data_IF_291556872608
#
_entry.id   IF_291556872608
#
_cell.length_a   1.000
_cell.length_b   1.000
_cell.length_c   1.000
_cell.angle_alpha   90.00
_cell.angle_beta   90.00
_cell.angle_gamma   90.00
#
_symmetry.space_group_name_H-M   'P 1'
#
loop_
_entity.id
_entity.type
_entity.pdbx_description
1 polymer ?
#
# COMPACT_ATOMS: atom_id res chain seq x y z
N UNK A 1 8.20 -9.84 8.99
CA UNK A 1 8.00 -8.42 8.70
C UNK A 1 7.18 -7.93 7.67
N UNK A 2 7.26 -8.50 6.46
CA UNK A 2 5.89 -8.24 5.27
C UNK A 2 4.45 -8.00 5.95
N UNK A 3 4.46 -9.27 6.40
CA UNK A 3 2.81 -9.53 6.83
C UNK A 3 2.29 -8.45 8.24
N UNK A 4 3.13 -8.59 8.50
CA UNK A 4 2.64 -7.34 9.91
C UNK A 4 2.61 -6.09 9.62
N UNK A 5 3.56 -5.58 8.93
CA UNK A 5 3.31 -4.38 7.72
C UNK A 5 2.01 -4.16 7.51
N UNK A 6 2.03 -5.19 6.07
CA UNK A 6 0.83 -5.57 5.15
C UNK A 6 -0.55 -4.86 5.98
N UNK A 7 -0.82 -5.95 7.16
CA UNK A 7 -1.80 -5.91 8.28
C UNK A 7 -2.02 -4.84 8.98
N UNK A 8 -0.71 -4.35 9.24
CA UNK A 8 -0.94 -2.67 9.97
C UNK A 8 -1.04 -1.48 9.03
N UNK A 9 -0.84 -1.72 7.79
CA UNK A 9 -1.10 -0.74 6.40
C UNK A 9 -2.71 -1.37 6.28
N UNK A 10 -2.80 -2.40 5.84
CA UNK A 10 -4.57 -2.91 5.55
C UNK A 10 -5.50 -2.26 6.80
N UNK A 11 -5.02 -2.49 8.09
CA UNK A 11 -6.10 -2.25 9.14
C UNK A 11 -6.38 -0.24 9.24
N UNK A 12 -5.26 0.26 8.85
CA UNK A 12 -5.05 1.78 8.92
C UNK A 12 -5.78 2.69 7.60
N UNK A 13 -5.87 2.15 6.39
CA UNK A 13 -6.66 1.74 5.47
C UNK A 13 -7.70 1.81 5.49
N UNK A 14 -8.49 0.27 5.87
CA UNK A 14 -9.98 0.12 6.23
C UNK A 14 -10.56 0.94 7.19
N UNK A 15 -9.97 1.73 8.18
CA UNK A 15 -10.26 2.60 9.69
C UNK A 15 -10.56 3.89 8.52
N UNK A 16 -9.68 4.52 7.61
CA UNK A 16 -9.56 5.73 7.13
C UNK A 16 -10.89 5.48 6.32
N UNK A 17 -10.58 4.95 5.30
CA UNK A 17 -11.77 4.65 4.45
C UNK A 17 -12.52 3.39 3.58
N UNK A 18 -13.42 3.04 4.66
CA UNK A 18 -13.83 2.03 4.66
C UNK A 18 -14.88 1.76 3.85
N UNK A 19 -15.29 2.65 2.78
CA UNK A 19 -15.89 2.19 1.62
C UNK A 19 -14.43 1.66 0.51
N UNK A 20 -13.72 1.49 0.47
CA UNK A 20 -12.81 1.12 -0.36
C UNK A 20 -12.19 -0.27 0.14
N UNK A 21 -12.14 -1.01 -0.86
CA UNK A 21 -12.48 -2.57 -0.40
C UNK A 21 -10.50 -2.28 -0.63
N UNK A 22 -10.01 -3.33 0.76
CA UNK A 22 -8.44 -3.75 0.81
C UNK A 22 -7.65 -5.30 0.54
N UNK A 23 -7.38 -5.20 -0.50
CA UNK A 23 -6.96 -6.65 -0.76
C UNK A 23 -5.32 -6.74 -0.34
N UNK A 24 -5.11 -8.08 0.22
CA UNK A 24 -3.60 -8.15 0.30
C UNK A 24 -3.28 -9.14 -0.95
N UNK A 25 -2.35 -8.97 -1.69
CA UNK A 25 -1.96 -9.59 -2.94
C UNK A 25 -3.20 -10.95 -3.16
N UNK A 26 -3.99 -10.00 -3.90
CA UNK A 26 -4.80 -11.25 -4.64
C UNK A 26 -4.13 -12.13 -5.52
N UNK A 27 -3.21 -11.81 -6.11
CA UNK A 27 -2.68 -12.30 -7.10
C UNK A 27 -1.00 -12.62 -6.29
N UNK A 28 -0.33 -14.01 -6.57
CA UNK A 28 1.22 -14.10 -6.49
C UNK A 28 1.62 -12.94 -6.50
N UNK A 29 2.35 -12.68 -5.41
CA UNK A 29 3.78 -11.15 -4.66
C UNK A 29 4.83 -11.05 -5.61
N UNK A 30 5.36 -9.81 -6.36
CA UNK A 30 6.57 -9.79 -6.38
C UNK A 30 7.70 -10.27 -5.50
N UNK A 31 8.87 -11.44 -5.25
CA UNK A 31 9.73 -11.46 -4.05
C UNK A 31 10.02 -10.13 -3.40
N UNK A 32 10.51 -9.98 -2.11
CA UNK A 32 10.94 -8.93 -2.26
C UNK A 32 11.10 -7.70 -2.07
N UNK A 33 9.55 -7.08 -2.22
CA UNK A 33 8.91 -6.25 -2.44
C UNK A 33 7.99 -5.78 -1.58
N UNK A 34 7.74 -4.53 -1.28
CA UNK A 34 6.30 -3.83 -0.65
C UNK A 34 5.78 -2.96 -1.10
N UNK A 35 4.74 -3.67 -2.09
CA UNK A 35 4.29 -2.48 -2.95
C UNK A 35 2.68 -2.30 -2.80
N UNK A 36 2.23 -0.56 -3.18
CA UNK A 36 0.87 -0.54 -2.76
C UNK A 36 0.32 0.32 -3.86
N UNK A 37 -0.94 -0.06 -4.58
CA UNK A 37 -1.66 0.47 -5.51
C UNK A 37 -3.23 0.76 -5.28
N UNK A 38 -3.30 1.76 -5.44
CA UNK A 38 -4.92 2.01 -5.84
C UNK A 38 -5.43 1.50 -7.08
N UNK A 39 -6.32 0.72 -6.92
CA UNK A 39 -6.95 1.00 -8.93
C UNK A 39 -8.42 1.27 -8.66
N UNK A 40 -8.72 2.08 -9.75
CA UNK A 40 -9.67 3.15 -10.41
C UNK A 40 -10.45 2.38 -10.82
N UNK A 41 -11.87 2.77 -11.04
CA UNK A 41 -13.04 1.88 -11.78
C UNK A 41 -13.12 2.10 -13.71
N UNK A 42 -12.25 3.07 -14.00
CA UNK A 42 -11.50 3.28 -15.34
C UNK A 42 -10.42 1.94 -15.57
N UNK A 43 -10.03 0.81 -15.24
CA UNK A 43 -8.59 0.36 -15.02
C UNK A 43 -7.41 0.91 -15.01
N UNK A 44 -7.53 2.40 -14.36
CA UNK A 44 -6.01 2.59 -14.61
C UNK A 44 -5.69 2.52 -13.30
N UNK A 45 -4.09 2.76 -12.74
CA UNK A 45 -3.88 2.50 -11.14
C UNK A 45 -2.63 3.67 -11.11
N UNK A 46 -2.97 3.94 -9.60
CA UNK A 46 -1.75 4.66 -9.10
C UNK A 46 -0.86 4.07 -8.35
N UNK A 47 0.59 4.01 -7.69
CA UNK A 47 1.26 3.89 -7.12
C UNK A 47 1.13 5.03 -5.82
N UNK A 48 0.84 4.12 -4.86
CA UNK A 48 0.76 4.99 -3.18
C UNK A 48 2.44 4.70 -2.92
N UNK A 49 2.94 3.31 -3.23
CA UNK A 49 4.13 3.41 -2.15
C UNK A 49 4.60 2.03 -3.05
N UNK A 50 6.03 2.33 -2.92
CA UNK A 50 6.89 1.51 -3.91
C UNK A 50 7.84 0.93 -2.82
N UNK A 51 7.88 -0.27 -2.40
CA UNK A 51 9.81 -0.67 -1.63
C UNK A 51 10.47 -0.62 -2.48
N UNK A 52 10.34 -1.00 -3.84
CA UNK A 52 11.33 -1.37 -4.87
C UNK A 52 12.63 -0.27 -4.69
N UNK A 53 12.31 0.82 -5.06
CA UNK A 53 13.50 2.19 -5.24
C UNK A 53 14.11 2.74 -3.73
N UNK A 54 13.43 1.85 -2.57
CA UNK A 54 14.51 2.49 -1.46
C UNK A 54 15.56 1.82 -1.35
N UNK A 55 16.02 0.79 -2.00
CA UNK A 55 16.92 0.14 -1.70
C UNK A 55 17.32 -0.55 -0.37
N UNK A 56 18.63 -1.18 -0.21
CA UNK A 56 18.98 -1.29 1.52
C UNK A 56 19.15 0.64 2.29
N UNK A 57 18.85 0.16 3.78
CA UNK A 57 18.42 -0.49 4.45
C UNK A 57 16.95 -1.53 4.55
N UNK A 58 16.99 -2.31 4.92
CA UNK A 58 15.56 -3.30 4.09
C UNK A 58 13.98 -2.77 5.23
N UNK A 59 14.18 -1.73 6.81
CA UNK A 59 13.74 -1.08 7.13
C UNK A 59 13.04 0.18 6.19
N UNK A 60 13.56 0.90 5.18
CA UNK A 60 13.22 1.76 4.16
C UNK A 60 11.99 1.27 2.97
N UNK A 61 12.21 0.05 3.01
CA UNK A 61 10.85 -0.58 2.21
C UNK A 61 9.78 -0.48 2.52
N UNK A 62 9.61 -0.78 3.88
CA UNK A 62 8.21 -0.19 4.56
C UNK A 62 7.91 0.88 5.34
N UNK A 63 6.46 1.65 4.81
CA UNK A 63 6.26 3.19 4.97
C UNK A 63 5.45 2.68 6.27
N UNK A 64 5.37 3.72 7.20
CA UNK A 64 4.56 4.28 8.07
C UNK A 64 2.94 4.12 7.27
N UNK A 65 2.16 3.56 8.22
CA UNK A 65 0.46 3.87 7.70
C UNK A 65 -0.06 4.61 6.83
N UNK A 66 0.58 5.66 7.71
CA UNK A 66 -0.11 7.15 7.59
C UNK A 66 0.45 7.84 6.52
N UNK A 67 1.66 7.27 6.09
CA UNK A 67 2.24 8.02 5.07
C UNK A 67 0.88 7.51 3.62
N UNK A 68 1.06 6.28 3.39
CA UNK A 68 0.23 5.39 2.18
C UNK A 68 -1.65 5.95 2.49
N UNK A 69 -2.13 6.16 3.52
CA UNK A 69 -3.12 7.14 3.93
C UNK A 69 -2.96 8.52 3.40
N UNK A 70 -2.13 9.19 4.08
CA UNK A 70 -2.25 10.66 3.21
C UNK A 70 -1.77 10.47 1.55
N UNK A 71 -1.20 10.04 1.23
CA UNK A 71 -0.64 10.02 -0.40
C UNK A 71 -2.52 9.35 -1.05
N UNK A 72 -3.47 8.01 -0.62
CA UNK A 72 -4.74 8.28 -0.79
C UNK A 72 -5.47 8.77 -1.07
N UNK A 73 -5.21 9.79 0.18
CA UNK A 73 -6.15 10.91 0.10
C UNK A 73 -6.54 11.96 -0.60
N UNK A 74 -4.83 12.09 -1.56
CA UNK A 74 -4.86 13.06 -2.42
C UNK A 74 -5.12 12.54 -3.56
N UNK A 75 -5.82 11.45 -3.75
CA UNK A 75 -6.09 10.71 -5.74
C UNK A 75 -7.74 10.79 -5.08
N UNK A 76 -8.30 10.43 -3.98
CA UNK A 76 -9.71 10.45 -3.39
C UNK A 76 -10.85 11.75 -3.57
N UNK A 77 -9.58 13.07 -3.50
CA UNK A 77 -10.35 14.56 -3.07
C UNK A 77 -10.09 14.72 -4.95
#
# INVERSE_FOLDING_TARGET
>A
VYGRNAAALSQALRLETPELPVEVNPAKPRRGSFEVTLLRPDGSSVELWTGIKKGPPRKLKFPEPQEVVKELKKHLS
#
